data_IF_859016467512
#
_entry.id   IF_859016467512
#
_cell.length_a   1.000
_cell.length_b   1.000
_cell.length_c   1.000
_cell.angle_alpha   90.00
_cell.angle_beta   90.00
_cell.angle_gamma   90.00
#
_symmetry.space_group_name_H-M   'P 1'
#
loop_
_entity.id
_entity.type
_entity.pdbx_description
1 polymer ?
#
# COMPACT_ATOMS: atom_id res chain seq x y z
N UNK A 1 67.18 22.18 -1.01
CA UNK A 1 66.64 22.33 -2.90
C UNK A 1 66.81 21.11 -3.52
N UNK A 2 65.45 21.02 -4.39
CA UNK A 2 66.31 19.42 -5.02
C UNK A 2 66.73 19.63 -6.61
N UNK A 3 67.15 20.83 -6.83
CA UNK A 3 67.67 21.20 -8.32
C UNK A 3 69.72 21.82 -7.89
N UNK A 4 70.00 21.17 -8.88
CA UNK A 4 71.50 21.69 -8.98
C UNK A 4 72.03 22.10 -10.32
N UNK A 5 73.05 22.91 -10.44
CA UNK A 5 73.12 23.80 -11.46
C UNK A 5 74.70 23.07 -11.32
N UNK A 6 74.90 22.27 -12.66
CA UNK A 6 76.59 21.90 -12.89
C UNK A 6 77.13 22.43 -14.28
N UNK A 7 78.47 23.17 -14.46
CA UNK A 7 78.83 23.56 -15.02
C UNK A 7 79.62 22.26 -16.18
N UNK A 8 78.99 22.01 -16.98
CA UNK A 8 79.15 20.96 -18.45
C UNK A 8 80.35 21.28 -19.24
N UNK A 9 81.17 22.73 -19.08
CA UNK A 9 82.08 23.14 -20.16
C UNK A 9 82.57 24.41 -19.46
N UNK A 10 83.60 23.81 -18.78
CA UNK A 10 84.60 25.44 -18.28
C UNK A 10 84.84 26.65 -19.56
N UNK A 11 85.10 26.33 -20.69
CA UNK A 11 85.82 26.79 -21.83
C UNK A 11 84.86 27.70 -22.35
N UNK A 12 83.38 26.86 -22.49
CA UNK A 12 81.96 27.84 -23.38
C UNK A 12 81.58 28.43 -21.95
N UNK A 13 81.75 28.06 -20.80
CA UNK A 13 80.72 28.60 -19.74
C UNK A 13 79.03 27.97 -19.44
N UNK A 14 79.47 26.82 -20.44
CA UNK A 14 78.20 26.02 -20.57
C UNK A 14 77.48 25.20 -19.43
N UNK A 15 76.34 25.34 -18.85
CA UNK A 15 76.04 24.97 -17.37
C UNK A 15 74.48 24.02 -17.86
N UNK A 16 74.06 23.32 -16.92
CA UNK A 16 73.01 22.50 -17.11
C UNK A 16 72.29 22.47 -15.80
N UNK A 17 70.99 22.97 -15.32
CA UNK A 17 70.62 22.95 -14.26
C UNK A 17 69.65 21.36 -14.31
N UNK A 18 69.99 20.50 -13.47
CA UNK A 18 69.32 19.44 -13.42
C UNK A 18 68.43 18.90 -12.14
N UNK A 19 67.35 18.24 -11.38
CA UNK A 19 67.10 17.34 -10.77
C UNK A 19 67.91 16.59 -9.46
N UNK A 20 68.06 16.81 -8.71
CA UNK A 20 69.13 15.90 -7.82
C UNK A 20 68.10 14.17 -7.13
N UNK A 21 66.77 15.03 -7.04
CA UNK A 21 66.07 13.14 -6.82
C UNK A 21 64.62 13.98 -8.00
N UNK A 22 64.27 12.79 -7.84
CA UNK A 22 62.77 12.89 -8.49
C UNK A 22 62.06 13.84 -7.65
N UNK A 23 61.27 14.39 -8.75
CA UNK A 23 60.20 15.73 -8.22
C UNK A 23 58.53 14.94 -8.48
N UNK A 24 58.06 15.40 -7.54
CA UNK A 24 56.49 14.80 -7.48
C UNK A 24 55.41 16.36 -7.09
N UNK A 25 54.60 16.28 -7.52
CA UNK A 25 53.80 17.93 -7.99
C UNK A 25 53.07 18.05 -6.40
N UNK A 26 52.53 16.78 -5.54
CA UNK A 26 51.93 16.53 -4.48
C UNK A 26 52.67 16.96 -3.45
N UNK A 27 53.98 16.69 -3.52
CA UNK A 27 55.23 17.66 -2.52
C UNK A 27 55.16 18.93 -2.65
N UNK A 28 55.51 19.33 -4.05
CA UNK A 28 55.75 20.38 -4.45
C UNK A 28 55.47 21.10 -5.60
N UNK A 29 54.31 21.61 -6.09
CA UNK A 29 53.87 22.18 -7.57
C UNK A 29 55.35 22.95 -8.69
N UNK A 30 55.72 24.16 -7.20
CA UNK A 30 56.41 25.33 -7.96
C UNK A 30 57.46 25.51 -6.90
N UNK A 31 58.62 25.76 -8.02
CA UNK A 31 59.65 26.06 -7.32
C UNK A 31 60.39 27.32 -8.13
N UNK A 32 61.04 28.65 -6.90
CA UNK A 32 61.96 29.32 -7.23
C UNK A 32 62.97 29.94 -6.74
N UNK A 33 63.82 29.87 -7.49
CA UNK A 33 65.30 30.35 -7.07
C UNK A 33 66.30 31.26 -7.39
N UNK A 34 67.42 31.35 -7.15
CA UNK A 34 68.45 32.83 -7.85
C UNK A 34 69.34 31.71 -8.27
N UNK A 35 69.86 31.49 -9.70
CA UNK A 35 70.98 31.68 -9.91
C UNK A 35 72.12 32.78 -9.89
N UNK A 36 73.65 31.98 -9.87
CA UNK A 36 74.57 33.36 -10.38
C UNK A 36 75.78 32.33 -10.33
N UNK A 37 76.40 32.84 -11.85
CA UNK A 37 77.54 32.45 -12.04
C UNK A 37 78.55 33.86 -11.55
N UNK A 38 80.06 32.57 -10.99
CA UNK A 38 81.19 32.83 -10.88
C UNK A 38 82.38 32.35 -11.37
N UNK A 39 83.03 34.12 -11.91
CA UNK A 39 84.42 33.69 -12.51
C UNK A 39 85.77 33.27 -12.03
N UNK A 40 86.13 32.74 -12.58
CA UNK A 40 87.60 31.36 -12.30
C UNK A 40 88.67 32.66 -12.37
N UNK A 41 88.96 33.63 -12.27
CA UNK A 41 89.73 34.43 -12.21
C UNK A 41 90.26 34.87 -10.58
N UNK A 42 91.55 34.16 -10.42
CA UNK A 42 91.82 34.65 -9.36
C UNK A 42 92.41 36.15 -9.38
N UNK A 43 92.29 37.02 -8.84
CA UNK A 43 92.67 38.52 -8.39
C UNK A 43 94.36 38.00 -7.67
N UNK A 44 95.30 38.78 -7.86
CA UNK A 44 96.43 38.17 -6.78
C UNK A 44 96.51 38.06 -5.40
N UNK A 45 95.61 38.91 -4.89
CA UNK A 45 94.65 38.95 -3.32
C UNK A 45 93.64 37.96 -2.87
N UNK A 46 93.62 37.28 -3.95
CA UNK A 46 93.01 35.75 -3.27
C UNK A 46 91.98 35.69 -2.73
N UNK A 47 90.77 36.75 -2.48
CA UNK A 47 89.99 36.47 -1.96
C UNK A 47 88.51 37.51 -2.52
N UNK A 48 88.27 37.98 -4.03
CA UNK A 48 87.08 38.17 -4.60
C UNK A 48 87.06 37.19 -6.01
N UNK A 49 86.06 36.58 -6.18
CA UNK A 49 85.25 35.86 -7.24
C UNK A 49 84.37 36.49 -8.26
N UNK A 50 84.47 37.41 -9.34
CA UNK A 50 83.45 38.02 -9.73
C UNK A 50 82.13 37.57 -9.81
N UNK A 51 81.27 37.95 -9.42
CA UNK A 51 79.55 37.52 -9.92
C UNK A 51 79.22 37.93 -11.12
N UNK A 52 78.25 37.02 -11.64
CA UNK A 52 77.39 37.30 -12.37
C UNK A 52 76.58 38.36 -12.10
N UNK A 53 75.31 38.63 -13.36
CA UNK A 53 73.96 39.06 -12.27
C UNK A 53 73.30 37.75 -12.08
N UNK A 54 72.44 37.96 -11.17
CA UNK A 54 71.67 37.22 -10.31
C UNK A 54 70.25 36.66 -11.41
N UNK A 55 70.50 35.64 -11.95
CA UNK A 55 68.88 35.31 -12.79
C UNK A 55 68.03 34.43 -11.89
N UNK A 56 66.96 34.59 -12.07
CA UNK A 56 65.74 33.97 -11.35
C UNK A 56 64.92 32.63 -12.35
N UNK A 57 65.28 31.47 -12.16
CA UNK A 57 64.48 30.18 -12.39
C UNK A 57 62.81 29.78 -11.52
N UNK A 58 61.83 30.04 -12.59
CA UNK A 58 60.54 29.56 -12.24
C UNK A 58 60.79 27.80 -12.54
N UNK A 59 60.59 26.67 -11.85
CA UNK A 59 60.12 25.79 -11.98
C UNK A 59 58.90 25.06 -11.75
N UNK A 60 57.87 24.87 -12.83
CA UNK A 60 56.12 24.15 -12.71
C UNK A 60 56.75 23.09 -12.84
N UNK A 61 56.20 21.88 -11.65
CA UNK A 61 56.08 20.58 -12.43
C UNK A 61 55.01 20.20 -12.59
N UNK A 62 54.91 19.27 -13.73
CA UNK A 62 53.62 18.93 -14.32
C UNK A 62 53.18 17.80 -13.29
N UNK A 63 51.72 17.69 -13.58
CA UNK A 63 50.87 16.61 -12.84
C UNK A 63 50.96 15.19 -13.67
N UNK A 64 51.22 14.38 -12.94
CA UNK A 64 50.78 12.60 -13.62
C UNK A 64 49.97 12.27 -12.62
N UNK A 65 48.71 11.82 -12.98
CA UNK A 65 47.70 11.19 -12.37
C UNK A 65 48.36 9.71 -11.76
N UNK A 66 48.40 9.82 -10.81
CA UNK A 66 49.01 8.82 -9.89
C UNK A 66 48.62 8.11 -8.65
N UNK A 67 47.50 8.97 -8.24
CA UNK A 67 46.43 8.70 -7.26
C UNK A 67 44.65 8.53 -7.71
N UNK A 68 44.33 7.46 -7.07
CA UNK A 68 43.05 7.04 -7.55
C UNK A 68 41.88 7.36 -6.70
N UNK A 69 40.96 7.86 -7.31
CA UNK A 69 39.85 8.25 -6.09
C UNK A 69 39.28 7.36 -4.87
N UNK A 70 39.26 7.83 -3.99
CA UNK A 70 39.05 7.07 -2.70
C UNK A 70 37.84 7.44 -2.02
N UNK A 71 36.56 6.66 -1.59
CA UNK A 71 35.54 6.87 -1.14
C UNK A 71 35.86 7.75 0.22
N UNK A 72 34.98 8.40 1.25
CA UNK A 72 35.30 9.25 2.11
C UNK A 72 34.86 8.44 2.82
N UNK A 73 33.25 7.56 2.81
CA UNK A 73 33.06 6.58 4.03
C UNK A 73 33.42 5.61 3.56
N UNK A 74 33.48 4.13 4.07
CA UNK A 74 33.75 2.30 3.55
C UNK A 74 32.30 2.03 3.04
N UNK A 75 31.35 2.31 3.68
CA UNK A 75 29.69 2.07 3.32
C UNK A 75 28.78 3.19 3.54
N UNK A 76 28.05 3.17 2.86
CA UNK A 76 26.50 4.59 3.03
C UNK A 76 25.37 3.57 3.39
N UNK A 77 24.41 4.43 4.06
CA UNK A 77 23.58 3.44 4.44
C UNK A 77 22.25 4.58 4.34
N UNK A 78 20.87 4.95 4.05
CA UNK A 78 19.92 5.13 3.86
C UNK A 78 18.66 4.55 4.25
N UNK A 79 17.70 5.04 4.28
CA UNK A 79 16.38 4.53 4.29
C UNK A 79 15.19 4.91 3.77
N UNK A 80 14.46 4.41 2.85
CA UNK A 80 13.47 5.07 1.88
C UNK A 80 12.10 4.65 2.71
N UNK A 81 11.05 5.44 2.24
CA UNK A 81 9.64 4.80 2.37
C UNK A 81 9.50 4.35 1.62
N UNK A 82 8.66 2.88 1.03
CA UNK A 82 8.19 2.56 0.01
C UNK A 82 7.20 3.67 -0.93
N UNK A 83 6.71 3.14 -1.99
CA UNK A 83 5.64 3.70 -2.76
C UNK A 83 6.03 5.42 -3.23
N UNK A 84 7.31 5.86 -3.45
CA UNK A 84 7.93 7.19 -3.13
C UNK A 84 9.11 7.43 -3.72
N UNK A 85 8.92 8.44 -5.45
CA UNK A 85 10.24 8.59 -5.95
C UNK A 85 11.00 9.37 -5.36
N UNK A 86 12.52 9.57 -5.06
CA UNK A 86 13.33 10.61 -4.14
C UNK A 86 13.79 11.05 -5.06
N UNK A 87 14.09 12.54 -4.88
CA UNK A 87 15.42 13.15 -5.80
C UNK A 87 16.63 12.89 -5.99
N UNK A 88 16.86 12.52 -4.29
CA UNK A 88 18.17 12.37 -4.09
C UNK A 88 17.96 11.17 -2.33
N UNK A 89 18.28 10.23 -2.29
CA UNK A 89 18.35 8.95 -1.32
C UNK A 89 19.45 9.57 -0.58
N UNK A 90 20.51 9.51 -1.56
CA UNK A 90 21.89 9.83 -0.33
C UNK A 90 23.22 10.66 -1.39
N UNK A 91 23.87 11.15 -1.18
CA UNK A 91 25.07 11.34 -1.56
C UNK A 91 26.12 10.79 -1.31
N UNK A 92 27.11 10.11 -1.99
CA UNK A 92 28.31 9.37 -2.04
C UNK A 92 29.55 10.34 -2.69
N UNK A 93 30.55 10.64 -1.59
CA UNK A 93 31.75 11.27 -1.92
C UNK A 93 33.40 10.65 -2.24
N UNK A 94 33.68 10.86 -3.07
CA UNK A 94 35.01 10.64 -3.21
C UNK A 94 36.22 11.85 -3.47
N UNK A 95 37.40 11.39 -3.17
CA UNK A 95 38.48 11.98 -2.84
C UNK A 95 39.38 11.91 -3.90
N UNK A 96 40.13 12.99 -4.20
CA UNK A 96 41.56 12.12 -5.13
C UNK A 96 42.95 13.11 -4.64
N UNK A 97 43.81 12.59 -4.88
CA UNK A 97 45.28 13.33 -3.66
C UNK A 97 46.22 13.83 -4.60
N UNK A 98 46.00 13.91 -6.09
CA UNK A 98 46.66 14.38 -7.07
C UNK A 98 46.36 15.77 -7.38
N UNK A 99 47.72 16.16 -7.20
CA UNK A 99 48.02 17.98 -7.18
C UNK A 99 47.26 19.02 -8.09
N UNK A 100 46.96 18.74 -8.87
CA UNK A 100 46.02 19.27 -10.04
C UNK A 100 44.64 19.02 -10.28
N UNK A 101 43.45 20.35 -9.91
CA UNK A 101 42.43 19.80 -10.60
C UNK A 101 42.18 19.16 -11.67
N UNK A 102 43.01 18.80 -12.91
CA UNK A 102 42.48 17.89 -13.89
C UNK A 102 42.75 16.38 -13.18
N UNK A 103 43.07 16.01 -12.12
CA UNK A 103 43.51 15.17 -11.89
C UNK A 103 42.85 14.84 -10.64
N UNK A 104 42.42 15.47 -9.72
CA UNK A 104 42.01 15.79 -8.51
C UNK A 104 40.58 15.70 -8.14
N UNK A 105 39.89 16.51 -9.47
CA UNK A 105 38.29 16.55 -9.24
C UNK A 105 38.19 15.02 -10.18
N UNK A 106 36.79 14.84 -9.02
CA UNK A 106 35.72 13.62 -9.41
C UNK A 106 35.07 14.17 -10.33
N UNK A 107 34.91 13.61 -11.71
CA UNK A 107 33.78 13.91 -12.64
C UNK A 107 32.84 13.00 -13.38
N UNK A 108 32.67 12.05 -12.40
CA UNK A 108 31.98 10.63 -12.84
C UNK A 108 31.75 9.79 -11.22
N UNK A 109 30.37 9.61 -11.17
CA UNK A 109 29.77 8.23 -11.01
C UNK A 109 29.23 7.73 -10.98
N UNK A 110 29.65 5.93 -10.97
CA UNK A 110 28.51 5.07 -11.44
C UNK A 110 27.96 4.19 -11.11
N UNK A 111 26.77 3.33 -11.06
CA UNK A 111 26.51 2.04 -10.01
C UNK A 111 26.81 1.26 -11.34
N UNK A 112 27.53 0.11 -10.27
CA UNK A 112 28.35 -1.02 -10.87
C UNK A 112 27.10 -2.09 -10.76
N UNK A 113 26.22 -1.80 -9.86
CA UNK A 113 25.22 -3.33 -9.53
C UNK A 113 23.92 -2.85 -10.91
N UNK A 114 24.55 -3.97 -11.67
CA UNK A 114 23.23 -4.19 -12.59
C UNK A 114 21.49 -4.60 -11.82
N UNK A 115 21.05 -4.08 -12.57
CA UNK A 115 19.42 -4.60 -12.51
C UNK A 115 18.91 -3.80 -11.24
N UNK A 116 19.62 -3.04 -10.83
CA UNK A 116 18.61 -2.21 -9.35
C UNK A 116 17.87 -0.53 -9.91
N UNK A 117 16.70 -0.57 -9.22
CA UNK A 117 15.81 0.52 -9.47
C UNK A 117 16.59 2.11 -9.05
N UNK A 118 17.63 1.94 -9.28
CA UNK A 118 18.50 2.94 -8.87
C UNK A 118 19.23 3.93 -10.22
N UNK A 119 19.24 5.03 -10.01
CA UNK A 119 20.96 6.06 -11.26
C UNK A 119 21.40 7.08 -10.09
N UNK A 120 22.67 7.61 -10.17
CA UNK A 120 23.62 7.91 -9.43
C UNK A 120 24.09 9.45 -11.08
N UNK A 121 23.86 10.44 -10.38
CA UNK A 121 24.49 11.95 -10.90
C UNK A 121 25.76 11.81 -11.16
N UNK A 122 26.30 12.75 -12.07
CA UNK A 122 27.92 13.09 -11.91
C UNK A 122 28.20 14.13 -10.39
N UNK A 123 27.62 14.16 -9.33
CA UNK A 123 28.21 14.23 -8.01
C UNK A 123 28.04 13.47 -7.45
N UNK A 124 27.37 11.82 -7.13
CA UNK A 124 27.05 11.38 -6.59
C UNK A 124 25.88 11.11 -5.45
N UNK A 125 25.17 11.74 -6.61
CA UNK A 125 23.27 11.77 -5.66
C UNK A 125 22.28 10.47 -6.46
N UNK A 126 22.20 9.24 -5.22
CA UNK A 126 21.71 8.19 -5.55
C UNK A 126 20.40 9.01 -5.84
N UNK A 127 19.55 8.26 -6.51
CA UNK A 127 17.81 8.56 -6.94
C UNK A 127 17.00 6.96 -7.56
N UNK A 128 16.04 6.95 -6.85
CA UNK A 128 15.19 5.48 -6.94
C UNK A 128 14.12 5.82 -8.63
N UNK A 129 14.93 5.34 -9.42
CA UNK A 129 14.08 5.42 -10.92
C UNK A 129 12.63 4.72 -11.52
N UNK A 130 12.26 4.19 -9.95
CA UNK A 130 10.89 3.19 -9.89
C UNK A 130 10.56 3.35 -8.54
N UNK A 131 9.23 3.50 -8.23
CA UNK A 131 8.41 3.37 -6.98
C UNK A 131 9.01 2.21 -6.37
N UNK A 132 9.69 2.42 -5.31
CA UNK A 132 9.92 0.91 -4.58
C UNK A 132 8.99 0.12 -3.30
N UNK A 133 8.62 -0.98 -3.54
CA UNK A 133 7.82 -1.88 -2.91
C UNK A 133 8.83 -2.47 -1.52
N UNK A 134 8.20 -2.38 -0.47
CA UNK A 134 8.54 -3.41 0.88
C UNK A 134 8.28 -4.63 0.57
N UNK A 135 6.94 -5.15 0.15
CA UNK A 135 6.64 -6.49 -0.09
C UNK A 135 7.46 -7.01 -1.04
N UNK A 136 8.29 -6.60 -2.30
CA UNK A 136 9.11 -7.00 -3.18
C UNK A 136 10.66 -6.85 -2.82
N UNK A 137 11.17 -6.12 -2.05
CA UNK A 137 12.68 -6.37 -1.67
C UNK A 137 12.80 -5.39 -0.02
N UNK A 138 13.04 -5.03 0.75
CA UNK A 138 13.27 -4.84 2.16
C UNK A 138 14.47 -3.86 2.04
N UNK A 139 15.45 -4.20 1.20
CA UNK A 139 16.98 -4.16 1.58
C UNK A 139 17.51 -3.85 -0.19
N UNK A 140 18.28 -3.14 -0.48
CA UNK A 140 18.84 -3.08 -1.72
C UNK A 140 20.65 -3.05 -1.50
N UNK A 141 21.31 -3.18 -1.90
CA UNK A 141 22.53 -3.27 -1.77
C UNK A 141 23.30 -2.93 -2.99
N UNK A 142 23.47 -1.86 -3.41
CA UNK A 142 24.00 -1.43 -4.76
C UNK A 142 25.71 -0.43 -4.66
N UNK A 143 26.69 -1.38 -5.45
CA UNK A 143 27.88 -0.85 -5.77
C UNK A 143 27.93 0.05 -6.45
N UNK A 144 28.76 1.02 -5.78
CA UNK A 144 29.21 2.52 -6.75
C UNK A 144 30.41 3.07 -6.92
N UNK A 145 30.90 3.38 -8.30
CA UNK A 145 32.40 3.82 -8.21
C UNK A 145 32.28 5.11 -8.83
N UNK A 146 33.81 5.63 -8.49
CA UNK A 146 34.09 6.73 -8.87
C UNK A 146 35.48 7.40 -10.08
N UNK A 147 35.08 8.04 -10.72
CA UNK A 147 36.22 8.09 -11.56
C UNK A 147 36.85 9.75 -11.68
N UNK A 148 37.81 10.04 -11.72
CA UNK A 148 38.56 11.35 -11.63
C UNK A 148 38.16 11.91 -13.12
N UNK A 149 38.74 13.03 -13.46
CA UNK A 149 38.35 13.87 -14.82
C UNK A 149 39.22 13.34 -15.49
N UNK A 150 40.71 12.97 -15.08
CA UNK A 150 41.57 12.46 -16.32
C UNK A 150 40.96 10.42 -16.59
N UNK A 151 39.91 10.03 -16.12
CA UNK A 151 39.34 8.83 -16.25
C UNK A 151 40.01 7.43 -15.61
N UNK A 152 40.74 7.74 -14.26
CA UNK A 152 41.28 7.18 -13.39
C UNK A 152 39.77 6.40 -12.86
N UNK A 153 39.53 5.19 -12.31
CA UNK A 153 38.62 4.40 -12.01
C UNK A 153 39.02 4.75 -10.53
N UNK A 154 38.15 4.34 -9.24
CA UNK A 154 38.37 4.24 -7.47
C UNK A 154 39.32 3.37 -7.66
N UNK A 155 40.03 3.33 -6.38
CA UNK A 155 40.85 1.76 -6.31
C UNK A 155 39.33 0.85 -5.91
N UNK A 156 38.66 1.31 -5.11
CA UNK A 156 37.52 0.19 -4.43
C UNK A 156 35.77 0.72 -4.80
N UNK A 157 35.30 0.02 -4.73
CA UNK A 157 33.88 0.38 -4.90
C UNK A 157 33.15 0.45 -3.64
N UNK A 158 32.45 1.56 -3.44
CA UNK A 158 31.58 1.64 -2.35
C UNK A 158 30.05 0.86 -2.05
N UNK A 159 29.89 0.38 -1.09
CA UNK A 159 28.38 -0.48 -1.07
C UNK A 159 27.79 1.02 -0.20
N UNK A 160 26.41 0.62 -0.72
CA UNK A 160 25.29 1.39 -0.47
C UNK A 160 24.29 0.71 -0.22
N UNK A 161 23.90 1.02 0.97
CA UNK A 161 22.64 -0.09 1.68
C UNK A 161 21.56 1.26 1.97
N UNK A 162 20.26 0.67 0.68
CA UNK A 162 18.90 1.44 0.92
C UNK A 162 17.61 0.35 1.79
N UNK A 163 17.74 0.90 2.82
CA UNK A 163 16.31 0.03 3.41
C UNK A 163 15.37 0.38 3.08
N UNK A 164 14.15 -0.63 2.92
CA UNK A 164 12.95 -0.09 2.21
C UNK A 164 12.04 -0.23 3.64
N UNK A 165 11.43 1.02 3.78
CA UNK A 165 10.63 1.06 4.95
C UNK A 165 8.66 1.03 4.08
N UNK A 166 7.85 0.00 4.93
CA UNK A 166 6.86 -0.02 4.23
C UNK A 166 6.14 1.40 4.46
N UNK A 167 4.77 1.65 4.31
CA UNK A 167 4.36 3.03 4.32
C UNK A 167 3.48 2.97 5.69
N UNK A 168 4.01 3.79 6.59
CA UNK A 168 3.10 3.19 7.88
C UNK A 168 1.31 4.05 7.55
N UNK A 169 0.70 2.58 8.27
CA UNK A 169 -0.87 3.38 8.53
C UNK A 169 -0.93 3.35 9.27
N UNK A 170 -1.99 4.42 10.07
CA UNK A 170 -2.74 4.11 11.10
C UNK A 170 -3.44 3.31 11.79
N UNK A 171 -3.38 2.57 13.34
CA UNK A 171 -4.55 1.28 12.74
C UNK A 171 -4.09 1.00 14.47
N UNK A 172 -5.43 0.43 14.81
CA UNK A 172 -6.14 -0.27 16.15
C UNK A 172 -4.81 -1.32 16.50
N UNK A 173 -3.79 -1.13 17.49
CA UNK A 173 -3.28 -2.93 17.88
C UNK A 173 -3.90 -3.35 18.90
N UNK A 174 -3.37 -4.38 19.62
CA UNK A 174 -3.62 -4.85 20.72
C UNK A 174 -5.10 -5.13 20.76
N UNK A 175 -6.11 -5.29 20.01
CA UNK A 175 -7.28 -5.75 19.66
C UNK A 175 -7.82 -7.14 19.89
N UNK A 176 -8.64 -7.51 20.75
CA UNK A 176 -9.02 -9.17 20.63
C UNK A 176 -10.03 -9.39 19.98
N UNK A 177 -10.43 -10.04 18.69
CA UNK A 177 -11.76 -10.35 17.90
C UNK A 177 -12.56 -11.04 18.51
N UNK A 178 -12.14 -11.67 19.56
CA UNK A 178 -12.85 -12.48 19.97
C UNK A 178 -12.79 -12.74 21.74
N UNK A 179 -14.52 -12.37 22.17
CA UNK A 179 -14.09 -11.93 24.30
C UNK A 179 -14.94 -12.64 23.75
N UNK A 180 -15.17 -13.95 25.15
CA UNK A 180 -15.67 -14.64 26.20
C UNK A 180 -16.39 -14.50 27.14
N UNK A 181 -17.73 -14.10 27.17
CA UNK A 181 -18.25 -13.83 28.56
C UNK A 181 -19.01 -15.49 29.28
N UNK A 182 -18.57 -15.60 30.40
CA UNK A 182 -18.67 -16.50 31.22
C UNK A 182 -20.07 -15.87 32.21
N UNK A 183 -21.34 -16.42 31.76
CA UNK A 183 -22.19 -16.58 32.73
C UNK A 183 -22.05 -15.59 34.48
N UNK A 184 -22.81 -14.89 34.95
CA UNK A 184 -22.28 -14.23 36.34
C UNK A 184 -20.68 -13.78 36.05
N UNK A 185 -20.03 -12.77 34.95
CA UNK A 185 -18.81 -12.35 34.91
C UNK A 185 -18.83 -10.90 35.36
N UNK A 186 -19.86 -10.62 35.42
CA UNK A 186 -20.34 -9.26 35.58
C UNK A 186 -19.71 -8.01 34.09
N UNK A 187 -19.27 -6.58 34.18
CA UNK A 187 -19.10 -6.15 33.05
C UNK A 187 -17.63 -6.20 33.20
N UNK A 188 -16.86 -6.79 31.48
CA UNK A 188 -15.98 -6.95 31.27
C UNK A 188 -15.52 -5.88 30.13
N UNK A 189 -14.26 -5.22 30.26
CA UNK A 189 -13.70 -4.42 28.95
C UNK A 189 -13.71 -5.09 27.76
N UNK A 190 -14.20 -4.45 26.83
CA UNK A 190 -13.76 -4.84 25.24
C UNK A 190 -13.05 -5.16 24.98
N UNK A 191 -11.95 -4.17 25.06
CA UNK A 191 -11.16 -3.42 24.50
C UNK A 191 -9.97 -3.11 25.35
N UNK A 192 -9.06 -3.59 26.23
CA UNK A 192 -8.77 -3.09 27.74
C UNK A 192 -6.58 -2.30 27.38
N UNK A 193 -6.70 -2.83 26.46
CA UNK A 193 -5.28 -2.83 25.72
C UNK A 193 -5.17 -2.09 24.27
N UNK A 194 -6.02 -2.16 23.70
CA UNK A 194 -6.04 -1.23 22.35
C UNK A 194 -5.92 0.15 22.23
N UNK A 195 -4.36 0.15 21.82
CA UNK A 195 -4.14 1.67 21.28
C UNK A 195 -3.96 1.80 19.34
N UNK A 196 -4.16 2.86 19.42
CA UNK A 196 -3.91 3.55 18.02
C UNK A 196 -2.71 4.05 17.57
N UNK A 197 -2.20 3.09 16.99
CA UNK A 197 -0.73 3.21 16.47
C UNK A 197 -0.40 4.18 15.18
N UNK A 198 0.35 5.45 15.01
CA UNK A 198 -0.28 6.72 14.50
C UNK A 198 1.72 6.87 13.64
N UNK A 199 1.08 7.27 12.75
CA UNK A 199 2.53 7.34 11.49
C UNK A 199 2.96 9.10 12.31
N UNK A 200 4.20 8.86 13.21
CA UNK A 200 5.32 9.93 13.08
C UNK A 200 4.30 11.12 12.61
N UNK A 201 3.77 12.00 13.38
CA UNK A 201 2.86 13.72 12.79
C UNK A 201 2.20 13.71 13.67
N UNK A 202 1.70 14.73 13.85
CA UNK A 202 0.84 15.49 15.00
C UNK A 202 -0.66 15.40 14.51
N UNK A 203 -1.44 14.33 15.56
CA UNK A 203 -2.73 14.18 15.40
C UNK A 203 -3.65 15.36 16.05
N UNK A 204 -4.15 15.25 15.47
CA UNK A 204 -5.39 17.03 15.63
C UNK A 204 -6.55 16.35 16.34
N UNK A 205 -7.15 15.10 15.90
CA UNK A 205 -8.47 14.53 16.50
C UNK A 205 -8.86 13.23 16.00
N UNK A 206 -8.89 12.71 17.37
CA UNK A 206 -9.29 11.10 16.66
C UNK A 206 -10.88 11.00 17.09
N UNK A 207 -11.65 10.48 15.80
CA UNK A 207 -13.04 10.30 16.14
C UNK A 207 -13.24 8.34 15.79
N UNK A 208 -13.80 7.94 16.63
CA UNK A 208 -14.05 6.43 16.63
C UNK A 208 -15.75 6.17 16.80
N UNK A 209 -15.99 5.17 16.07
CA UNK A 209 -17.38 4.32 16.22
C UNK A 209 -17.73 2.89 16.98
N UNK A 210 -18.08 2.85 17.45
CA UNK A 210 -17.97 1.67 17.80
C UNK A 210 -19.53 0.85 17.71
N UNK A 211 -20.01 0.04 16.44
CA UNK A 211 -21.12 -0.55 16.26
C UNK A 211 -21.14 -1.82 16.76
N UNK A 212 -22.14 -2.22 18.00
CA UNK A 212 -22.48 -3.63 18.57
C UNK A 212 -23.18 -4.60 16.88
N UNK A 213 -22.66 -5.57 16.30
CA UNK A 213 -23.44 -6.46 15.09
C UNK A 213 -23.58 -7.60 15.80
N UNK A 214 -25.16 -8.32 16.51
CA UNK A 214 -25.45 -9.40 16.14
C UNK A 214 -25.85 -9.87 15.34
N UNK A 215 -25.22 -11.71 15.07
CA UNK A 215 -25.05 -11.98 13.47
C UNK A 215 -25.93 -12.94 13.72
N UNK A 216 -27.24 -13.11 14.91
CA UNK A 216 -28.15 -14.45 15.49
C UNK A 216 -29.99 -13.90 16.04
N UNK A 217 -29.58 -12.73 17.12
CA UNK A 217 -30.55 -12.78 17.94
C UNK A 217 -30.91 -11.13 17.36
N UNK A 218 -32.14 -10.92 17.44
CA UNK A 218 -32.53 -9.41 17.37
C UNK A 218 -32.32 -8.25 16.16
N UNK A 219 -31.65 -9.01 15.03
CA UNK A 219 -31.72 -7.66 13.95
C UNK A 219 -33.54 -7.69 13.46
N UNK A 220 -34.00 -6.62 13.98
CA UNK A 220 -35.49 -6.21 13.16
C UNK A 220 -36.85 -7.09 13.51
N UNK A 221 -37.38 -7.61 13.22
CA UNK A 221 -38.88 -8.10 13.08
C UNK A 221 -38.86 -9.82 13.31
N UNK A 222 -38.01 -10.07 13.96
CA UNK A 222 -38.08 -11.25 14.51
C UNK A 222 -39.23 -12.37 15.16
N UNK A 223 -39.83 -12.93 14.62
CA UNK A 223 -41.39 -13.92 15.29
C UNK A 223 -41.02 -14.51 16.19
N UNK A 224 -39.73 -14.65 16.75
CA UNK A 224 -38.97 -15.92 17.73
C UNK A 224 -39.06 -15.55 18.98
N UNK A 225 -39.03 -13.77 18.68
CA UNK A 225 -38.48 -12.98 19.77
C UNK A 225 -39.29 -12.23 20.35
N UNK A 226 -40.33 -11.71 19.47
CA UNK A 226 -41.59 -10.92 20.26
C UNK A 226 -42.94 -11.07 19.92
N UNK A 227 -43.95 -10.78 20.72
CA UNK A 227 -45.52 -10.93 20.34
C UNK A 227 -46.05 -10.31 19.38
N UNK A 228 -46.93 -10.64 19.13
CA UNK A 228 -47.72 -10.55 17.72
C UNK A 228 -48.18 -8.82 17.89
N UNK A 229 -48.16 -7.81 19.17
CA UNK A 229 -48.45 -6.93 19.65
C UNK A 229 -47.19 -5.89 19.09
N UNK A 230 -45.84 -6.74 19.69
CA UNK A 230 -44.51 -5.95 19.59
C UNK A 230 -43.90 -5.77 18.12
N UNK A 231 -44.33 -6.88 17.15
CA UNK A 231 -44.06 -7.34 16.21
C UNK A 231 -44.85 -6.33 15.26
N UNK A 232 -46.19 -6.39 15.95
CA UNK A 232 -47.23 -5.15 14.65
C UNK A 232 -46.22 -3.94 14.81
N UNK A 233 -45.73 -3.36 15.81
CA UNK A 233 -45.49 -1.99 16.37
C UNK A 233 -43.85 -1.44 16.28
N UNK A 234 -43.36 -2.76 16.42
CA UNK A 234 -41.70 -2.89 15.52
C UNK A 234 -41.29 -3.02 13.84
N UNK A 235 -42.83 -3.31 13.64
CA UNK A 235 -42.86 -3.56 12.05
C UNK A 235 -43.92 -2.88 11.08
N UNK A 236 -44.04 -2.17 11.49
CA UNK A 236 -44.97 -1.18 10.79
C UNK A 236 -46.36 -1.93 10.04
N UNK A 237 -46.77 -3.03 11.00
CA UNK A 237 -47.97 -3.43 10.88
C UNK A 237 -49.42 -3.09 10.90
N UNK A 238 -50.28 -1.71 10.18
CA UNK A 238 -51.40 -1.26 10.09
C UNK A 238 -52.32 -1.88 11.29
N UNK A 239 -53.27 -1.12 11.64
CA UNK A 239 -54.02 -2.17 12.88
C UNK A 239 -55.14 -2.54 11.50
N UNK A 240 -55.30 -3.68 11.46
CA UNK A 240 -56.14 -4.53 10.67
C UNK A 240 -55.43 -5.34 9.69
N UNK A 241 -53.94 -5.52 10.04
CA UNK A 241 -53.42 -6.32 9.05
C UNK A 241 -53.57 -7.35 9.30
N UNK A 242 -53.56 -8.81 8.02
CA UNK A 242 -53.93 -10.05 8.28
C UNK A 242 -53.09 -10.61 8.70
N UNK A 243 -53.04 -12.07 8.92
CA UNK A 243 -51.97 -13.06 9.42
C UNK A 243 -52.44 -14.26 8.33
N UNK A 244 -51.47 -14.36 6.66
CA UNK A 244 -51.93 -15.14 6.31
C UNK A 244 -51.66 -17.04 6.40
N UNK A 245 -50.75 -16.97 7.37
CA UNK A 245 -49.91 -17.56 8.03
C UNK A 245 -49.65 -18.02 9.11
N UNK A 246 -51.25 -18.09 10.11
CA UNK A 246 -51.37 -17.67 11.39
C UNK A 246 -50.81 -19.15 12.23
N UNK A 247 -50.26 -18.89 13.39
CA UNK A 247 -50.55 -20.24 14.22
C UNK A 247 -51.63 -21.43 14.27
N UNK A 248 -50.95 -22.46 14.22
CA UNK A 248 -52.15 -23.43 14.13
C UNK A 248 -53.33 -22.82 15.47
N UNK A 249 -54.37 -23.11 14.87
CA UNK A 249 -56.11 -23.20 15.90
C UNK A 249 -57.28 -23.82 14.92
N UNK A 250 -57.88 -24.25 16.27
CA UNK A 250 -59.16 -24.63 15.66
C UNK A 250 -60.12 -23.37 14.40
N UNK A 251 -59.80 -22.09 14.60
CA UNK A 251 -59.94 -20.94 13.66
C UNK A 251 -59.39 -21.46 12.49
N UNK A 252 -58.02 -21.63 12.47
CA UNK A 252 -57.00 -21.62 11.27
C UNK A 252 -56.79 -23.00 10.51
N UNK A 253 -57.87 -23.68 10.34
CA UNK A 253 -57.34 -25.25 9.77
C UNK A 253 -56.46 -24.79 8.29
N UNK A 254 -56.37 -24.34 7.31
CA UNK A 254 -55.52 -24.55 6.09
C UNK A 254 -53.87 -24.22 6.78
N UNK A 255 -53.34 -24.06 8.04
CA UNK A 255 -52.17 -24.48 8.15
C UNK A 255 -52.02 -25.54 9.13
N UNK A 256 -52.68 -25.95 9.55
CA UNK A 256 -52.73 -27.70 10.08
C UNK A 256 -52.08 -28.77 9.42
N UNK A 257 -51.49 -28.48 8.24
CA UNK A 257 -50.77 -29.58 7.46
C UNK A 257 -49.18 -29.06 6.82
N UNK A 258 -49.00 -27.82 7.35
CA UNK A 258 -47.68 -27.25 7.05
C UNK A 258 -46.24 -27.90 8.10
N UNK A 259 -45.38 -28.12 7.64
CA UNK A 259 -43.96 -28.23 8.38
C UNK A 259 -43.89 -27.12 9.50
N UNK A 260 -43.79 -27.67 10.67
CA UNK A 260 -42.90 -26.41 11.51
C UNK A 260 -41.47 -26.52 12.08
N UNK A 261 -40.96 -25.46 12.21
CA UNK A 261 -39.45 -25.65 12.55
C UNK A 261 -39.11 -25.76 14.11
N UNK A 262 -38.07 -26.13 14.37
CA UNK A 262 -38.20 -26.67 15.77
C UNK A 262 -38.91 -25.72 17.31
N UNK A 263 -38.89 -24.58 16.65
CA UNK A 263 -39.47 -23.71 17.93
C UNK A 263 -40.67 -23.16 17.10
N UNK A 264 -41.89 -23.71 16.89
CA UNK A 264 -43.41 -24.34 16.28
C UNK A 264 -43.93 -23.15 16.19
N UNK A 265 -43.12 -21.67 15.45
CA UNK A 265 -43.42 -19.78 15.47
C UNK A 265 -43.07 -19.94 13.85
N UNK A 266 -42.43 -20.90 13.13
CA UNK A 266 -41.81 -20.24 11.48
C UNK A 266 -42.12 -21.81 11.17
N UNK A 267 -43.00 -21.62 9.83
CA UNK A 267 -43.40 -22.42 8.59
C UNK A 267 -42.42 -22.97 7.98
N UNK A 268 -42.38 -23.91 7.54
CA UNK A 268 -41.00 -24.69 6.58
C UNK A 268 -41.77 -25.24 5.41
N UNK A 269 -41.58 -24.73 4.02
CA UNK A 269 -41.66 -24.96 2.66
C UNK A 269 -40.69 -25.79 2.54
N UNK A 270 -40.82 -26.90 1.70
CA UNK A 270 -39.70 -27.44 1.01
C UNK A 270 -40.22 -27.29 -0.60
N UNK A 271 -40.79 -26.90 -1.20
CA UNK A 271 -41.46 -26.99 -2.53
C UNK A 271 -42.33 -27.95 -2.66
N UNK A 272 -42.82 -28.35 -1.95
CA UNK A 272 -43.83 -29.80 -2.43
C UNK A 272 -45.23 -29.20 -1.94
N UNK A 273 -45.22 -28.62 -0.88
CA UNK A 273 -46.35 -28.20 -0.01
C UNK A 273 -46.96 -26.59 -0.31
N UNK A 274 -47.75 -26.12 -0.06
CA UNK A 274 -48.12 -24.85 0.27
C UNK A 274 -49.12 -24.54 0.96
N UNK A 275 -49.63 -22.98 1.46
CA UNK A 275 -50.84 -22.90 2.34
C UNK A 275 -51.58 -22.88 1.32
N UNK A 276 -52.65 -23.49 1.48
CA UNK A 276 -54.22 -22.84 0.36
C UNK A 276 -55.17 -22.09 1.24
N UNK A 277 -54.98 -20.93 0.89
CA UNK A 277 -56.13 -19.99 1.81
C UNK A 277 -57.10 -19.39 1.48
N UNK A 278 -58.44 -20.16 2.72
CA UNK A 278 -59.45 -20.19 1.99
C UNK A 278 -60.20 -18.60 1.75
N UNK A 279 -61.88 -18.97 1.20
CA UNK A 279 -61.85 -17.55 0.43
C UNK A 279 -62.65 -16.96 1.74
N UNK A 280 -62.33 -15.46 1.50
CA UNK A 280 -63.12 -14.62 2.64
C UNK A 280 -61.81 -14.13 3.77
N UNK A 281 -60.71 -14.89 3.81
CA UNK A 281 -59.84 -14.63 4.79
C UNK A 281 -58.82 -13.07 4.03
N UNK A 282 -58.85 -13.12 2.57
CA UNK A 282 -58.38 -11.89 2.19
C UNK A 282 -59.60 -10.77 1.90
N UNK A 283 -59.47 -9.62 2.12
CA UNK A 283 -60.64 -8.63 1.58
C UNK A 283 -60.94 -8.72 0.04
N UNK A 284 -62.18 -8.35 -0.52
CA UNK A 284 -62.30 -8.17 -1.85
C UNK A 284 -61.90 -7.26 -2.75
N UNK A 285 -61.67 -6.21 -1.92
CA UNK A 285 -61.58 -4.48 -1.59
C UNK A 285 -60.46 -4.47 -1.42
N UNK A 286 -59.81 -5.21 -2.19
CA UNK A 286 -57.91 -4.87 -1.59
C UNK A 286 -58.13 -3.38 -2.51
N UNK A 287 -57.35 -2.03 -1.95
CA UNK A 287 -57.15 -0.50 -2.36
C UNK A 287 -56.42 -0.84 -3.38
N UNK A 288 -55.67 0.41 -3.87
CA UNK A 288 -54.76 0.48 -5.34
C UNK A 288 -53.63 0.58 -4.41
N UNK A 289 -53.41 0.84 -2.79
CA UNK A 289 -52.20 0.72 -2.41
C UNK A 289 -52.57 -0.38 -1.05
N UNK A 290 -51.28 -1.48 -1.06
CA UNK A 290 -51.18 -2.85 0.16
C UNK A 290 -49.88 -2.63 -0.02
N UNK A 291 -49.72 -3.21 1.76
CA UNK A 291 -48.30 -3.59 2.29
C UNK A 291 -48.63 -5.46 2.11
N UNK A 292 -47.34 -5.84 1.66
CA UNK A 292 -47.19 -6.90 1.89
C UNK A 292 -45.41 -7.59 3.15
N UNK A 293 -45.89 -7.35 4.31
CA UNK A 293 -44.96 -8.02 4.77
C UNK A 293 -44.29 -9.17 5.56
N UNK A 294 -43.24 -9.67 5.14
CA UNK A 294 -42.72 -11.09 4.93
C UNK A 294 -41.02 -11.19 5.95
N UNK A 295 -41.17 -12.41 6.49
CA UNK A 295 -40.03 -12.75 7.02
C UNK A 295 -39.82 -14.40 6.58
N UNK A 296 -38.77 -14.40 6.03
CA UNK A 296 -37.90 -15.60 5.63
C UNK A 296 -36.65 -15.94 4.92
N UNK A 297 -36.40 -17.23 5.48
CA UNK A 297 -34.97 -17.68 5.27
C UNK A 297 -35.25 -18.73 4.14
N UNK A 298 -34.61 -18.62 3.13
CA UNK A 298 -34.30 -19.39 1.83
C UNK A 298 -33.17 -20.22 1.77
N UNK A 299 -32.90 -21.50 1.87
CA UNK A 299 -31.62 -22.29 1.83
C UNK A 299 -31.68 -22.74 0.52
N UNK A 300 -30.31 -23.42 0.06
CA UNK A 300 -30.27 -24.11 -1.04
C UNK A 300 -31.29 -25.45 -1.20
N UNK A 301 -31.49 -24.99 -2.06
CA UNK A 301 -32.63 -25.97 -2.86
C UNK A 301 -32.48 -27.23 -3.31
N UNK A 302 -32.79 -28.11 -3.11
CA UNK A 302 -32.54 -29.61 -3.59
C UNK A 302 -32.97 -30.35 -4.94
N UNK A 303 -34.42 -29.41 -5.41
CA UNK A 303 -34.76 -29.51 -6.63
C UNK A 303 -34.27 -29.07 -7.80
N UNK A 304 -34.99 -29.38 -8.97
CA UNK A 304 -34.39 -29.03 -10.90
C UNK A 304 -34.74 -27.51 -10.58
N UNK A 305 -33.23 -26.70 -11.12
CA UNK A 305 -33.00 -25.57 -11.41
C UNK A 305 -34.57 -24.82 -12.04
N UNK A 306 -35.45 -25.19 -12.20
CA UNK A 306 -36.76 -24.21 -12.73
C UNK A 306 -38.00 -24.73 -11.60
N UNK A 307 -38.22 -25.16 -10.73
CA UNK A 307 -39.32 -25.67 -10.48
C UNK A 307 -40.01 -24.85 -9.36
N UNK A 308 -41.02 -24.42 -9.52
CA UNK A 308 -42.03 -23.19 -8.28
C UNK A 308 -42.48 -23.87 -6.93
N UNK A 309 -41.67 -22.91 -6.19
CA UNK A 309 -41.55 -23.32 -4.49
C UNK A 309 -43.20 -22.61 -4.16
N UNK A 310 -44.38 -23.12 -4.00
CA UNK A 310 -45.15 -22.39 -3.73
C UNK A 310 -45.37 -22.42 -2.42
N UNK A 311 -45.22 -21.01 -2.01
CA UNK A 311 -46.00 -20.38 -0.35
C UNK A 311 -47.29 -20.68 0.10
N UNK A 312 -47.85 -20.06 -0.73
CA UNK A 312 -49.30 -19.48 -0.30
C UNK A 312 -50.31 -19.44 -1.57
N UNK A 313 -51.07 -19.95 -1.37
CA UNK A 313 -52.17 -19.54 -3.31
C UNK A 313 -53.22 -19.70 -2.21
N UNK A 314 -54.41 -18.89 -2.94
CA UNK A 314 -55.70 -18.64 -3.38
C UNK A 314 -56.22 -19.19 -4.64
N UNK A 315 -57.19 -20.15 -5.25
CA UNK A 315 -57.68 -20.43 -6.17
C UNK A 315 -59.11 -20.66 -6.05
N UNK A 316 -59.76 -20.44 -7.68
CA UNK A 316 -60.95 -20.66 -7.97
C UNK A 316 -61.37 -22.18 -8.18
N UNK A 317 -60.38 -23.15 -8.19
CA UNK A 317 -60.66 -24.42 -9.47
C UNK A 317 -60.09 -25.49 -8.25
N UNK A 318 -60.31 -27.03 -8.56
CA UNK A 318 -59.72 -27.81 -7.95
C UNK A 318 -58.35 -27.90 -8.17
N UNK A 319 -58.08 -27.64 -10.03
CA UNK A 319 -56.72 -27.74 -10.63
C UNK A 319 -56.03 -26.64 -9.86
N UNK A 320 -56.01 -25.88 -8.91
CA UNK A 320 -55.20 -24.58 -9.42
C UNK A 320 -54.89 -23.42 -10.48
N UNK A 321 -55.52 -24.34 -11.26
CA UNK A 321 -54.61 -23.25 -12.50
C UNK A 321 -54.94 -21.60 -12.53
N UNK A 322 -55.97 -21.49 -11.82
CA UNK A 322 -56.36 -20.16 -11.24
C UNK A 322 -56.65 -18.97 -10.03
N UNK A 323 -55.36 -18.49 -9.61
CA UNK A 323 -54.97 -18.15 -8.47
C UNK A 323 -55.17 -16.80 -8.66
N UNK A 324 -56.49 -16.61 -7.23
CA UNK A 324 -56.81 -15.11 -7.35
C UNK A 324 -56.01 -14.74 -6.47
N UNK A 325 -54.62 -14.81 -6.25
CA UNK A 325 -53.18 -14.39 -5.58
C UNK A 325 -52.48 -15.76 -5.21
N UNK A 326 -51.26 -16.05 -5.43
CA UNK A 326 -50.47 -16.65 -4.74
C UNK A 326 -48.50 -16.03 -4.62
N UNK A 327 -48.16 -16.49 -3.57
CA UNK A 327 -46.72 -16.38 -3.23
C UNK A 327 -45.68 -17.83 -3.47
N UNK A 328 -44.74 -17.27 -4.18
CA UNK A 328 -44.00 -18.64 -4.53
C UNK A 328 -42.53 -17.83 -4.44
N UNK A 329 -41.29 -19.20 -4.64
CA UNK A 329 -40.26 -18.67 -4.86
C UNK A 329 -39.78 -19.77 -6.47
N UNK A 330 -39.07 -18.48 -7.35
CA UNK A 330 -39.36 -19.20 -8.84
C UNK A 330 -37.45 -18.69 -9.30
N UNK A 331 -36.76 -19.55 -9.61
CA UNK A 331 -35.64 -19.00 -9.98
C UNK A 331 -35.04 -17.84 -9.36
N UNK A 332 -34.71 -17.98 -8.20
CA UNK A 332 -33.89 -17.12 -6.83
C UNK A 332 -34.71 -16.09 -6.55
N UNK A 333 -35.96 -16.08 -6.94
CA UNK A 333 -37.02 -15.01 -7.06
C UNK A 333 -38.32 -15.06 -6.18
N UNK A 334 -38.17 -14.08 -5.41
CA UNK A 334 -40.14 -14.08 -4.54
C UNK A 334 -40.93 -13.61 -5.25
N UNK A 335 -41.83 -14.25 -6.01
CA UNK A 335 -43.09 -13.38 -6.45
C UNK A 335 -44.06 -13.62 -5.82
N UNK A 336 -44.75 -13.06 -6.06
CA UNK A 336 -46.12 -12.23 -5.67
C UNK A 336 -47.09 -12.02 -6.94
N UNK A 337 -48.28 -13.49 -7.29
CA UNK A 337 -48.92 -12.99 -8.29
C UNK A 337 -50.39 -12.01 -7.67
N UNK A 338 -50.93 -10.98 -8.03
CA UNK A 338 -52.05 -10.80 -7.65
C UNK A 338 -53.10 -10.87 -8.97
N UNK A 339 -54.47 -10.55 -8.88
CA UNK A 339 -55.56 -10.31 -9.99
C UNK A 339 -56.35 -9.97 -9.63
N UNK A 340 -56.54 -8.54 -9.62
CA UNK A 340 -58.22 -7.93 -9.14
C UNK A 340 -58.91 -7.69 -10.44
N UNK A 341 -60.42 -7.94 -9.86
CA UNK A 341 -62.13 -7.38 -10.39
C UNK A 341 -62.31 -8.91 -11.23
N UNK A 342 -62.64 -10.09 -9.89
CA UNK A 342 -63.13 -11.31 -10.11
C UNK A 342 -64.66 -11.30 -10.56
N UNK A 343 -65.04 -10.50 -10.46
CA UNK A 343 -67.07 -10.15 -10.21
C UNK A 343 -67.46 -9.65 -11.59
N UNK A 344 -66.52 -9.42 -12.70
CA UNK A 344 -67.04 -9.04 -14.00
C UNK A 344 -66.61 -10.10 -14.80
N UNK A 345 -67.13 -9.69 -16.00
CA UNK A 345 -66.90 -10.62 -17.05
C UNK A 345 -65.38 -10.89 -18.09
N UNK A 346 -64.64 -11.80 -18.10
CA UNK A 346 -63.85 -11.98 -18.56
C UNK A 346 -62.68 -11.29 -18.85
N UNK A 347 -62.08 -10.05 -18.42
CA UNK A 347 -61.22 -9.22 -18.47
C UNK A 347 -60.15 -9.63 -17.20
N UNK A 348 -59.20 -10.04 -16.97
CA UNK A 348 -58.13 -10.04 -16.31
C UNK A 348 -56.82 -8.81 -16.53
N UNK A 349 -56.53 -8.52 -15.69
CA UNK A 349 -55.59 -7.22 -15.22
C UNK A 349 -54.63 -8.23 -14.14
N UNK A 350 -53.70 -9.62 -14.36
CA UNK A 350 -52.72 -9.62 -13.62
C UNK A 350 -51.58 -8.51 -13.06
N UNK A 351 -51.60 -8.35 -12.05
CA UNK A 351 -49.99 -7.94 -11.47
C UNK A 351 -49.06 -8.84 -10.95
N UNK A 352 -47.94 -8.85 -11.19
CA UNK A 352 -46.65 -9.86 -10.61
C UNK A 352 -45.24 -9.19 -10.09
N UNK A 353 -45.37 -8.93 -9.22
CA UNK A 353 -44.24 -8.55 -8.03
C UNK A 353 -42.91 -9.57 -7.83
N UNK A 354 -41.98 -9.22 -8.61
CA UNK A 354 -40.88 -9.62 -8.14
C UNK A 354 -39.63 -8.81 -7.36
N UNK A 355 -39.12 -10.37 -6.59
CA UNK A 355 -38.09 -9.08 -5.41
C UNK A 355 -37.02 -10.25 -5.41
N UNK A 356 -35.60 -10.21 -5.83
CA UNK A 356 -34.58 -10.80 -5.95
C UNK A 356 -34.40 -11.56 -4.60
N UNK A 357 -34.01 -12.80 -4.38
CA UNK A 357 -33.75 -13.01 -3.03
C UNK A 357 -31.83 -13.15 -3.43
N UNK A 358 -31.39 -12.47 -2.59
CA UNK A 358 -29.62 -12.24 -2.35
C UNK A 358 -28.75 -13.70 -1.38
#
# INVERSE_FOLDING_TARGET
>A
MPFEAVVLNKTSGEGQLRARSPIDCELQKEYTFIIQAYDCGTEPSGTNWKKSHKAVVHIQVKDVNEFAPAFKEASYKATVTEGKIYDSVLQVEAMDEDCSPQYSQICNYEIVTTDVPFAIDRNGNIRNTEKLSYDKEHQYEIMVTAFDCGQKRATEDVLVRVEVKPVCKPGWQDWKRHIEYKPGSGSIPLFPIIHLETCDGPVSSIHATVELQTNYIGKGCDRETYSEKSLQKLCGASSGAIDLLPTHSAANNWTAGLLMDSNDMVFKFDGKQGAKIPDGIVPKNLTDHFTITMWMKHGPSPGLRAEKETILCNSDKTEMNRHHYALYVHNCRLVFLLRKDFDQADTFRPAEFHWKLD
#
